data_IF_327558708712
#
_entry.id   IF_327558708712
#
_cell.length_a   1.000
_cell.length_b   1.000
_cell.length_c   1.000
_cell.angle_alpha   90.00
_cell.angle_beta   90.00
_cell.angle_gamma   90.00
#
_symmetry.space_group_name_H-M   'P 1'
#
loop_
_entity.id
_entity.type
_entity.pdbx_description
1 polymer ?
#
# COMPACT_ATOMS: atom_id res chain seq x y z
N UNK A 1 34.81 -51.80 62.58
CA UNK A 1 35.10 -51.91 61.40
C UNK A 1 33.65 -52.37 60.23
N UNK A 2 32.60 -51.38 59.84
CA UNK A 2 31.86 -52.12 59.39
C UNK A 2 31.78 -51.02 58.16
N UNK A 3 31.82 -51.47 56.80
CA UNK A 3 32.06 -50.95 56.07
C UNK A 3 31.08 -49.43 55.28
N UNK A 4 31.52 -48.54 55.04
CA UNK A 4 31.11 -47.70 54.40
C UNK A 4 30.16 -48.22 52.42
N UNK A 5 29.68 -48.56 52.02
CA UNK A 5 28.84 -48.57 51.16
C UNK A 5 29.00 -47.23 49.85
N UNK A 6 29.92 -47.38 48.81
CA UNK A 6 29.53 -45.69 48.07
C UNK A 6 28.40 -45.97 47.07
N UNK A 7 27.45 -45.08 47.89
CA UNK A 7 26.43 -44.73 46.76
C UNK A 7 26.32 -44.36 45.64
N UNK A 8 26.40 -45.40 44.73
CA UNK A 8 26.59 -45.24 43.12
C UNK A 8 25.24 -43.89 42.72
N UNK A 9 25.59 -42.91 42.17
CA UNK A 9 25.03 -41.78 41.55
C UNK A 9 24.50 -42.36 40.49
N UNK A 10 22.94 -42.73 40.48
CA UNK A 10 21.96 -42.88 39.30
C UNK A 10 22.07 -41.47 38.41
N UNK A 11 22.76 -41.40 38.00
CA UNK A 11 22.45 -40.33 36.50
C UNK A 11 21.30 -40.60 36.30
N UNK A 12 19.64 -39.77 36.48
CA UNK A 12 18.54 -39.32 36.35
C UNK A 12 18.43 -38.86 34.83
N UNK A 13 17.95 -39.86 33.85
CA UNK A 13 17.86 -39.18 32.23
C UNK A 13 17.09 -37.93 32.15
N UNK A 14 16.03 -37.88 33.16
CA UNK A 14 15.29 -36.99 32.94
C UNK A 14 15.21 -35.67 33.16
N UNK A 15 16.40 -34.85 32.90
CA UNK A 15 16.20 -33.47 32.65
C UNK A 15 17.17 -32.92 31.31
N UNK A 16 16.01 -32.22 30.90
CA UNK A 16 16.79 -32.08 28.82
C UNK A 16 17.69 -31.50 28.74
N UNK A 17 18.72 -32.06 27.99
CA UNK A 17 20.26 -31.26 28.42
C UNK A 17 20.38 -29.91 27.50
N UNK A 18 21.19 -29.01 27.92
CA UNK A 18 20.68 -27.33 27.51
C UNK A 18 20.83 -27.44 25.88
N UNK A 19 21.60 -28.25 25.31
CA UNK A 19 21.16 -28.61 23.51
C UNK A 19 19.72 -28.93 22.79
N UNK A 20 18.80 -29.68 23.91
CA UNK A 20 17.87 -30.15 24.05
C UNK A 20 16.71 -29.30 23.86
N UNK A 21 16.91 -28.07 24.36
CA UNK A 21 16.16 -26.81 25.13
C UNK A 21 16.19 -26.26 23.90
N UNK A 22 17.97 -25.61 22.91
CA UNK A 22 17.66 -24.91 22.26
C UNK A 22 17.03 -25.28 20.92
N UNK A 23 17.58 -27.02 20.53
CA UNK A 23 16.95 -26.92 19.15
C UNK A 23 15.30 -27.15 19.49
N UNK A 24 14.86 -27.34 20.47
CA UNK A 24 13.43 -27.13 20.41
C UNK A 24 13.10 -25.43 20.79
N UNK A 25 13.85 -25.24 21.00
CA UNK A 25 12.99 -23.49 20.75
C UNK A 25 13.42 -22.88 19.45
N UNK A 26 14.78 -23.34 18.39
CA UNK A 26 14.51 -22.89 17.16
C UNK A 26 13.52 -23.70 16.47
N UNK A 27 13.31 -24.54 17.02
CA UNK A 27 11.77 -25.91 16.04
C UNK A 27 10.49 -24.90 16.46
N UNK A 28 10.58 -24.52 17.59
CA UNK A 28 9.10 -23.68 18.11
C UNK A 28 9.72 -22.13 16.90
N UNK A 29 10.58 -21.64 16.94
CA UNK A 29 10.45 -20.22 16.46
C UNK A 29 10.59 -20.29 14.95
N UNK A 30 10.71 -21.84 14.80
CA UNK A 30 10.88 -22.03 12.94
C UNK A 30 9.26 -22.30 12.58
N UNK A 31 8.66 -22.93 13.48
CA UNK A 31 6.95 -22.93 13.18
C UNK A 31 6.38 -21.87 13.46
N UNK A 32 6.38 -20.96 14.11
CA UNK A 32 6.33 -19.34 14.36
C UNK A 32 6.50 -18.88 13.02
N UNK A 33 7.56 -18.78 12.34
CA UNK A 33 7.56 -17.61 11.29
C UNK A 33 7.04 -18.51 10.20
N UNK A 34 6.81 -19.99 9.94
CA UNK A 34 6.12 -20.22 8.83
C UNK A 34 5.15 -19.79 9.09
N UNK A 35 4.03 -20.08 10.28
CA UNK A 35 2.55 -19.85 10.61
C UNK A 35 2.19 -18.32 10.17
N UNK A 36 2.99 -17.55 10.69
CA UNK A 36 3.30 -15.99 10.10
C UNK A 36 3.48 -15.74 9.08
N UNK A 37 4.25 -16.38 8.11
CA UNK A 37 3.98 -16.76 6.49
C UNK A 37 3.25 -17.17 5.82
N UNK A 38 2.34 -17.89 6.68
CA UNK A 38 1.42 -18.31 6.01
C UNK A 38 0.07 -17.31 5.95
N UNK A 39 0.03 -17.23 7.26
CA UNK A 39 -1.10 -15.92 7.77
C UNK A 39 -1.18 -14.71 6.57
N UNK A 40 0.30 -14.48 6.59
CA UNK A 40 0.89 -13.36 5.52
C UNK A 40 0.32 -13.86 4.21
N UNK A 41 0.50 -14.80 3.67
CA UNK A 41 -0.17 -15.26 1.88
C UNK A 41 -1.49 -15.42 2.05
N UNK A 42 -2.47 -15.44 2.70
CA UNK A 42 -3.82 -15.56 3.02
C UNK A 42 -4.04 -14.26 3.47
N UNK A 43 -3.64 -13.05 4.14
CA UNK A 43 -3.85 -12.43 3.85
C UNK A 43 -3.62 -10.83 2.38
N UNK A 44 -2.69 -11.04 1.86
CA UNK A 44 -1.98 -10.82 0.99
C UNK A 44 -2.87 -11.40 -0.46
N UNK A 45 -3.43 -12.47 -0.50
CA UNK A 45 -4.44 -12.63 -1.57
C UNK A 45 -5.64 -12.17 -1.21
N UNK A 46 -6.20 -12.41 -0.18
CA UNK A 46 -7.64 -11.65 0.20
C UNK A 46 -7.48 -10.12 -0.38
N UNK A 47 -6.70 -9.08 0.25
CA UNK A 47 -6.41 -7.91 0.13
C UNK A 47 -5.54 -7.64 -1.32
N UNK A 48 -5.21 -8.69 -2.56
CA UNK A 48 -4.95 -8.82 -3.64
C UNK A 48 -6.07 -8.98 -4.31
N UNK A 49 -6.94 -10.09 -3.92
CA UNK A 49 -8.22 -10.13 -4.62
C UNK A 49 -9.18 -9.05 -4.62
N UNK A 50 -9.11 -8.28 -3.48
CA UNK A 50 -10.28 -7.34 -3.12
C UNK A 50 -9.23 -6.02 -3.77
N UNK A 51 -8.27 -6.18 -3.92
CA UNK A 51 -7.60 -4.71 -4.99
C UNK A 51 -7.80 -4.91 -6.58
N UNK A 52 -7.76 -6.23 -7.09
CA UNK A 52 -7.91 -6.68 -8.40
C UNK A 52 -9.34 -6.20 -8.68
N UNK A 53 -10.14 -7.17 -7.76
CA UNK A 53 -11.73 -6.64 -7.95
C UNK A 53 -12.33 -4.91 -8.11
N UNK A 54 -11.47 -4.07 -7.15
CA UNK A 54 -11.69 -2.98 -7.60
C UNK A 54 -11.41 -2.02 -8.39
N UNK A 55 -9.81 -2.98 -8.64
CA UNK A 55 -9.13 -1.84 -9.88
C UNK A 55 -9.77 -2.40 -11.39
N UNK A 56 -10.77 -4.14 -11.73
CA UNK A 56 -10.99 -4.20 -12.51
C UNK A 56 -12.73 -3.63 -12.76
N UNK A 57 -13.79 -3.41 -11.60
CA UNK A 57 -14.55 -2.41 -11.79
C UNK A 57 -14.27 -1.12 -11.56
N UNK A 58 -13.18 -0.44 -11.28
CA UNK A 58 -12.83 0.85 -11.29
C UNK A 58 -12.22 1.15 -12.78
N UNK A 59 -11.32 0.30 -13.39
CA UNK A 59 -11.20 0.38 -14.66
C UNK A 59 -12.44 0.33 -15.57
N UNK A 60 -13.07 -0.94 -15.82
CA UNK A 60 -14.37 -1.09 -16.33
C UNK A 60 -15.36 -0.04 -16.42
N UNK A 61 -15.23 0.71 -14.80
CA UNK A 61 -15.82 1.95 -14.84
C UNK A 61 -15.98 3.28 -15.45
N UNK A 62 -14.70 3.23 -15.84
CA UNK A 62 -13.82 4.85 -16.22
C UNK A 62 -14.15 4.64 -17.76
N UNK A 63 -13.97 3.59 -18.45
CA UNK A 63 -13.89 3.23 -19.75
C UNK A 63 -15.27 3.19 -20.81
N UNK A 64 -16.20 3.15 -19.89
CA UNK A 64 -17.70 2.83 -20.04
C UNK A 64 -18.29 4.49 -20.04
N UNK A 65 -17.36 5.22 -18.61
CA UNK A 65 -17.43 6.77 -18.30
C UNK A 65 -17.29 7.17 -19.74
N UNK A 66 -15.90 6.98 -20.26
CA UNK A 66 -15.37 7.44 -21.36
C UNK A 66 -15.96 7.56 -22.59
N UNK A 67 -16.98 6.60 -23.02
CA UNK A 67 -17.60 6.39 -24.07
C UNK A 67 -19.07 7.29 -23.88
N UNK A 68 -19.49 6.71 -22.43
CA UNK A 68 -20.66 7.83 -22.27
C UNK A 68 -20.24 9.25 -22.67
N UNK A 69 -19.16 9.86 -22.37
CA UNK A 69 -18.81 11.23 -22.48
C UNK A 69 -18.78 11.44 -24.09
N UNK A 70 -17.98 10.30 -24.43
CA UNK A 70 -18.00 10.64 -25.83
C UNK A 70 -19.46 10.52 -26.62
N UNK A 71 -20.15 9.83 -26.34
CA UNK A 71 -21.51 9.78 -27.08
C UNK A 71 -22.55 11.07 -26.88
N UNK A 72 -22.37 11.51 -25.24
CA UNK A 72 -23.06 12.84 -24.84
C UNK A 72 -22.33 13.92 -26.20
N UNK A 73 -21.12 14.17 -26.01
CA UNK A 73 -20.75 14.94 -27.05
C UNK A 73 -21.07 14.80 -28.05
N UNK A 74 -20.96 13.71 -29.20
CA UNK A 74 -21.76 13.21 -30.46
C UNK A 74 -23.22 13.86 -30.45
N UNK A 75 -24.33 13.36 -29.52
CA UNK A 75 -25.06 13.93 -29.44
C UNK A 75 -25.68 15.43 -29.19
N UNK A 76 -25.05 16.01 -28.65
CA UNK A 76 -24.78 17.46 -28.62
C UNK A 76 -24.38 18.22 -30.04
N UNK A 77 -23.35 17.40 -30.46
CA UNK A 77 -23.25 17.82 -31.87
C UNK A 77 -24.12 17.92 -32.99
N UNK A 78 -24.53 16.42 -33.05
CA UNK A 78 -25.70 16.14 -33.95
C UNK A 78 -26.92 17.06 -33.55
N UNK A 79 -27.21 17.73 -31.96
CA UNK A 79 -28.41 18.36 -31.71
C UNK A 79 -28.36 19.72 -32.74
N UNK A 80 -27.74 19.91 -32.55
CA UNK A 80 -26.94 21.51 -32.11
C UNK A 80 -26.80 21.79 -33.85
N UNK A 81 -26.47 20.70 -34.39
CA UNK A 81 -26.36 20.70 -35.97
C UNK A 81 -28.14 20.65 -37.09
N UNK A 82 -28.67 20.32 -36.07
CA UNK A 82 -30.02 20.59 -36.64
C UNK A 82 -30.36 21.66 -36.72
N UNK A 83 -29.67 22.59 -36.05
CA UNK A 83 -30.07 24.54 -36.50
C UNK A 83 -28.33 25.33 -37.28
N UNK A 84 -27.63 24.15 -37.39
CA UNK A 84 -26.55 24.74 -37.49
C UNK A 84 -25.59 23.50 -38.65
N UNK A 85 -24.53 24.23 -39.59
CA UNK A 85 -23.70 23.50 -39.87
C UNK A 85 -23.19 22.31 -38.97
N UNK A 86 -22.64 21.32 -39.61
CA UNK A 86 -21.98 20.12 -38.64
C UNK A 86 -20.70 20.79 -38.12
N UNK A 87 -19.54 21.57 -39.04
CA UNK A 87 -18.64 22.34 -38.75
C UNK A 87 -18.54 23.22 -37.36
N UNK A 88 -19.37 23.95 -37.76
CA UNK A 88 -20.00 25.28 -36.81
C UNK A 88 -20.37 24.53 -35.65
N UNK A 89 -20.93 23.34 -35.09
CA UNK A 89 -21.68 22.35 -34.30
C UNK A 89 -20.32 21.75 -33.73
N UNK A 90 -19.90 21.81 -34.36
CA UNK A 90 -18.58 20.71 -33.69
C UNK A 90 -17.37 22.11 -33.33
N UNK A 91 -17.38 23.14 -33.70
CA UNK A 91 -16.58 24.00 -33.11
C UNK A 91 -17.08 24.71 -31.53
N UNK A 92 -18.28 24.88 -32.33
CA UNK A 92 -19.20 24.81 -30.64
C UNK A 92 -19.03 24.15 -29.76
N UNK A 93 -19.13 23.25 -30.12
CA UNK A 93 -19.12 21.97 -28.32
C UNK A 93 -17.76 21.89 -28.48
N UNK A 94 -16.88 21.92 -29.34
CA UNK A 94 -15.29 22.09 -28.90
C UNK A 94 -15.08 22.84 -27.95
N UNK A 95 -15.47 24.39 -28.32
CA UNK A 95 -15.00 25.84 -27.63
C UNK A 95 -15.49 25.68 -26.40
N UNK A 96 -16.78 24.90 -25.63
CA UNK A 96 -17.57 24.89 -25.10
C UNK A 96 -16.43 23.90 -23.66
N UNK A 97 -16.16 22.54 -24.34
CA UNK A 97 -15.34 21.78 -23.44
C UNK A 97 -14.23 22.51 -23.54
N UNK A 98 -13.52 23.03 -24.32
CA UNK A 98 -11.79 23.35 -23.87
C UNK A 98 -12.06 24.79 -22.80
N UNK A 99 -13.13 25.52 -22.68
CA UNK A 99 -13.32 26.17 -21.39
C UNK A 99 -13.50 25.90 -20.13
N UNK A 100 -14.63 24.61 -20.42
CA UNK A 100 -14.42 23.78 -19.22
C UNK A 100 -13.33 23.06 -18.67
N UNK A 101 -12.25 22.53 -19.71
CA UNK A 101 -11.60 22.10 -19.19
C UNK A 101 -10.18 22.93 -18.95
N UNK A 102 -9.86 24.14 -19.77
CA UNK A 102 -9.05 25.17 -18.87
C UNK A 102 -9.41 25.41 -17.23
N UNK A 103 -10.49 26.15 -17.05
CA UNK A 103 -11.21 26.37 -16.19
C UNK A 103 -10.80 25.20 -14.87
N UNK A 104 -11.07 23.50 -15.14
CA UNK A 104 -10.97 22.55 -14.40
C UNK A 104 -9.11 22.43 -14.46
N UNK A 105 -8.64 22.74 -15.33
CA UNK A 105 -7.07 22.51 -15.53
C UNK A 105 -6.58 23.96 -14.44
N UNK A 106 -6.63 24.54 -14.17
CA UNK A 106 -6.77 25.66 -13.85
C UNK A 106 -6.80 26.02 -12.16
N UNK A 107 -8.05 25.12 -11.97
CA UNK A 107 -8.46 24.78 -10.64
C UNK A 107 -7.64 23.91 -9.89
N UNK A 108 -7.42 22.78 -10.72
CA UNK A 108 -6.50 22.00 -10.42
C UNK A 108 -5.01 22.13 -9.88
N UNK A 109 -4.01 22.90 -10.94
CA UNK A 109 -3.07 23.70 -11.12
C UNK A 109 -2.84 24.70 -9.52
N UNK A 110 -4.14 25.24 -9.29
CA UNK A 110 -3.61 25.91 -7.94
C UNK A 110 -4.00 25.12 -6.67
N UNK A 111 -4.58 23.84 -6.65
CA UNK A 111 -5.09 23.59 -5.51
C UNK A 111 -3.68 22.43 -5.31
N UNK A 112 -2.80 22.19 -7.04
CA UNK A 112 -2.00 21.24 -6.80
C UNK A 112 -0.62 22.29 -6.25
N UNK A 113 -0.64 23.94 -6.74
CA UNK A 113 0.75 24.56 -5.95
C UNK A 113 -0.12 24.37 -4.71
N UNK A 114 -0.78 25.36 -4.44
CA UNK A 114 -1.29 24.97 -2.69
C UNK A 114 -1.17 23.71 -1.39
N UNK A 115 -0.98 22.18 -2.14
CA UNK A 115 -0.61 21.34 -1.37
C UNK A 115 0.92 21.52 -1.51
N UNK A 116 1.88 22.39 -0.78
CA UNK A 116 3.33 22.60 -0.75
C UNK A 116 3.45 22.65 1.05
N UNK A 117 4.07 22.07 1.77
CA UNK A 117 5.36 21.42 1.25
C UNK A 117 4.57 20.23 1.50
N UNK A 118 5.04 19.44 -0.13
CA UNK A 118 5.07 17.79 -0.68
C UNK A 118 5.85 17.08 0.41
N UNK A 119 6.88 17.74 0.90
CA UNK A 119 8.48 17.07 1.82
C UNK A 119 7.14 17.52 3.40
N UNK A 120 7.25 16.22 3.75
CA UNK A 120 6.81 16.44 5.25
C UNK A 120 7.95 17.02 6.63
N UNK A 121 8.29 18.37 6.64
CA UNK A 121 8.73 18.76 7.06
C UNK A 121 9.52 18.42 8.68
N UNK A 122 7.98 17.98 9.33
CA UNK A 122 8.15 17.72 10.72
C UNK A 122 8.78 16.36 10.90
N UNK A 123 8.02 15.41 9.53
CA UNK A 123 9.46 13.59 9.86
C UNK A 123 10.14 13.46 9.49
N UNK A 124 11.18 14.73 8.71
CA UNK A 124 12.61 14.63 8.55
C UNK A 124 13.35 15.16 10.04
N UNK A 125 12.59 16.39 10.58
CA UNK A 125 13.10 16.74 11.51
C UNK A 125 13.19 16.15 12.43
N UNK A 126 12.36 15.18 13.09
CA UNK A 126 12.27 14.11 13.56
C UNK A 126 13.44 12.65 13.26
N UNK A 127 13.22 11.95 11.84
CA UNK A 127 14.34 11.34 11.77
C UNK A 127 15.64 11.82 12.06
N UNK A 128 16.08 13.71 11.50
CA UNK A 128 17.16 13.92 11.60
C UNK A 128 17.59 13.84 13.22
N UNK A 129 16.68 14.08 14.20
CA UNK A 129 17.08 14.04 15.99
C UNK A 129 17.06 12.98 16.33
N UNK A 130 16.35 11.79 16.15
CA UNK A 130 16.74 10.25 16.18
C UNK A 130 18.26 9.93 15.80
N UNK A 131 18.60 10.15 14.52
CA UNK A 131 20.25 9.64 14.20
C UNK A 131 21.30 10.58 14.99
N UNK A 132 20.59 12.36 15.22
CA UNK A 132 21.32 13.01 16.27
C UNK A 132 21.76 12.42 17.45
N UNK A 133 20.59 11.92 18.09
CA UNK A 133 20.53 11.19 20.00
C UNK A 133 21.42 9.85 19.18
N UNK A 134 21.13 8.84 18.53
CA UNK A 134 22.22 7.91 18.22
C UNK A 134 23.82 8.21 17.51
N UNK A 135 24.13 9.21 16.87
CA UNK A 135 25.38 9.81 17.00
C UNK A 135 26.14 10.11 18.04
N UNK A 136 25.38 11.11 19.21
CA UNK A 136 25.90 11.37 20.26
C UNK A 136 26.45 10.08 21.22
N UNK A 137 25.64 9.11 21.36
CA UNK A 137 25.08 7.79 22.67
C UNK A 137 26.66 7.04 21.85
N UNK A 138 26.64 6.89 20.36
CA UNK A 138 27.78 6.08 19.90
C UNK A 138 29.21 6.79 20.16
N UNK A 139 29.33 8.03 20.21
CA UNK A 139 30.84 8.94 20.95
C UNK A 139 31.12 8.86 22.23
N UNK A 140 30.12 8.42 23.17
CA UNK A 140 30.33 8.12 24.83
C UNK A 140 30.92 6.96 24.81
#
# INVERSE_FOLDING_TARGET
MNESKPTTRVNDPTEPSTGELVGRLGEQVSRLLRDELELAKVELKDKGKQAGVGAALGGTAGILAWFAVGTLVAAAVAGLATAVPVWASALIVAGALLLIAGGLAAIAANRVGHATPPIPEQAIKSTQRDVAVVKESAHR
#
